data_IF_372288616237
#
_entry.id   IF_372288616237
#
_cell.length_a   1.000
_cell.length_b   1.000
_cell.length_c   1.000
_cell.angle_alpha   90.00
_cell.angle_beta   90.00
_cell.angle_gamma   90.00
#
_symmetry.space_group_name_H-M   'P 1'
#
loop_
_entity.id
_entity.type
_entity.pdbx_description
1 polymer ?
#
# COMPACT_ATOMS: atom_id res chain seq x y z
N UNK A 1 -0.11 -26.49 73.56
CA UNK A 1 0.60 -26.96 72.14
C UNK A 1 1.42 -26.07 71.25
N UNK A 2 2.14 -24.81 71.98
CA UNK A 2 3.39 -25.20 71.84
C UNK A 2 4.03 -25.13 69.60
N UNK A 3 5.12 -24.39 69.56
CA UNK A 3 6.16 -24.23 69.32
C UNK A 3 6.01 -24.19 67.61
N UNK A 4 6.75 -23.33 67.06
CA UNK A 4 7.72 -22.22 66.51
C UNK A 4 8.89 -22.86 65.89
N UNK A 5 9.24 -21.78 64.71
CA UNK A 5 10.30 -21.91 64.36
C UNK A 5 11.20 -22.62 63.00
N UNK A 6 11.38 -21.96 62.36
CA UNK A 6 13.22 -22.17 61.33
C UNK A 6 13.64 -22.62 60.48
N UNK A 7 13.36 -22.87 59.31
CA UNK A 7 15.05 -22.36 58.91
C UNK A 7 16.32 -23.30 58.91
N UNK A 8 17.11 -23.42 58.29
CA UNK A 8 18.58 -23.94 57.99
C UNK A 8 19.06 -25.18 57.23
N UNK A 9 19.52 -25.51 56.26
CA UNK A 9 20.39 -25.31 55.71
C UNK A 9 20.84 -26.28 54.49
N UNK A 10 21.64 -25.61 53.39
CA UNK A 10 22.45 -25.84 52.28
C UNK A 10 23.12 -27.24 52.08
N UNK A 11 23.20 -27.80 51.12
CA UNK A 11 24.18 -28.83 50.52
C UNK A 11 24.61 -28.43 48.89
N UNK A 12 25.47 -28.04 48.73
CA UNK A 12 26.25 -27.96 47.49
C UNK A 12 26.40 -29.28 46.66
N UNK A 13 25.62 -29.24 45.51
CA UNK A 13 26.16 -30.52 44.48
C UNK A 13 27.09 -30.05 43.13
N UNK A 14 27.97 -30.11 42.79
CA UNK A 14 28.65 -29.22 41.41
C UNK A 14 28.43 -30.32 40.43
N UNK A 15 28.16 -30.58 39.66
CA UNK A 15 27.71 -31.58 38.21
C UNK A 15 27.70 -31.04 37.17
N UNK A 16 29.05 -30.51 36.44
CA UNK A 16 28.85 -30.14 34.29
C UNK A 16 28.45 -31.96 33.77
N UNK A 17 27.50 -31.73 32.78
CA UNK A 17 27.69 -32.02 31.51
C UNK A 17 26.77 -32.45 30.84
N UNK A 18 26.43 -32.02 29.17
CA UNK A 18 25.32 -31.79 28.93
C UNK A 18 24.64 -32.77 27.77
N UNK A 19 23.55 -33.12 27.58
CA UNK A 19 23.19 -34.04 26.69
C UNK A 19 21.63 -33.28 25.87
N UNK A 20 21.37 -32.97 24.27
CA UNK A 20 20.72 -32.53 23.30
C UNK A 20 19.92 -33.86 23.72
N UNK A 21 18.25 -33.72 24.44
CA UNK A 21 17.21 -33.96 23.77
C UNK A 21 16.20 -33.12 23.86
N UNK A 22 14.76 -32.96 23.26
CA UNK A 22 13.70 -32.34 22.55
C UNK A 22 13.06 -32.99 23.56
N UNK A 23 12.18 -32.21 24.33
CA UNK A 23 10.87 -33.14 24.99
C UNK A 23 9.68 -31.99 24.93
N UNK A 24 8.74 -32.99 24.12
CA UNK A 24 7.58 -31.85 23.53
C UNK A 24 6.64 -31.61 25.12
N UNK A 25 6.24 -30.42 25.33
CA UNK A 25 4.83 -30.05 25.68
C UNK A 25 3.78 -30.10 25.65
N UNK A 26 3.18 -31.11 25.66
CA UNK A 26 1.80 -31.45 26.46
C UNK A 26 0.70 -29.96 26.66
N UNK A 27 0.03 -29.33 25.84
CA UNK A 27 -0.71 -27.83 25.94
C UNK A 27 -2.41 -28.76 25.85
N UNK A 28 -2.32 -29.03 26.79
CA UNK A 28 -3.76 -29.24 27.35
C UNK A 28 -4.75 -28.39 25.73
N UNK A 29 -5.81 -29.32 25.33
CA UNK A 29 -6.03 -27.86 24.58
C UNK A 29 -7.72 -27.49 25.38
N UNK A 30 -7.65 -26.30 25.40
CA UNK A 30 -9.16 -25.81 26.23
C UNK A 30 -10.12 -25.99 24.56
N UNK A 31 -11.09 -27.09 24.93
CA UNK A 31 -12.66 -27.04 23.88
C UNK A 31 -13.12 -25.83 23.70
N UNK A 32 -12.93 -24.96 23.42
CA UNK A 32 -13.66 -23.78 23.49
C UNK A 32 -13.48 -22.32 22.29
N UNK A 33 -12.82 -22.36 22.02
CA UNK A 33 -12.30 -21.18 20.79
C UNK A 33 -12.17 -21.72 19.21
N UNK A 34 -13.76 -21.67 18.80
CA UNK A 34 -13.88 -21.25 17.43
C UNK A 34 -12.84 -19.73 16.90
N UNK A 35 -11.78 -19.60 15.83
CA UNK A 35 -10.82 -18.58 15.47
C UNK A 35 -11.05 -18.58 14.48
N UNK A 36 -11.30 -17.51 13.81
CA UNK A 36 -11.47 -16.98 12.56
C UNK A 36 -10.38 -17.15 12.09
N UNK A 37 -10.39 -17.58 10.93
CA UNK A 37 -8.62 -17.35 9.60
C UNK A 37 -6.92 -18.54 10.17
N UNK A 38 -7.55 -19.29 11.27
CA UNK A 38 -6.34 -20.19 11.69
C UNK A 38 -5.58 -21.21 10.84
N UNK A 39 -5.84 -21.07 9.56
CA UNK A 39 -5.19 -21.69 8.12
C UNK A 39 -5.19 -21.06 6.84
N UNK A 40 -4.56 -19.54 7.35
CA UNK A 40 -4.21 -18.94 5.35
C UNK A 40 -2.91 -19.87 5.01
N UNK A 41 -3.13 -20.41 3.96
CA UNK A 41 -1.97 -21.59 3.32
C UNK A 41 -0.92 -20.43 3.11
N UNK A 42 0.32 -20.90 3.96
CA UNK A 42 1.62 -20.24 3.41
C UNK A 42 2.13 -21.60 2.60
N UNK A 43 3.02 -20.78 1.18
CA UNK A 43 3.19 -21.50 0.25
C UNK A 43 4.76 -22.00 0.92
N UNK A 44 5.09 -23.00 0.93
CA UNK A 44 6.07 -23.64 1.59
C UNK A 44 7.27 -23.15 0.04
N UNK A 45 8.38 -22.79 -0.04
CA UNK A 45 9.05 -21.46 -0.60
C UNK A 45 10.11 -22.75 -1.29
N UNK A 46 10.17 -23.35 -2.51
CA UNK A 46 10.69 -23.76 -3.62
C UNK A 46 11.25 -22.94 -4.17
N UNK A 47 12.91 -22.53 -3.05
CA UNK A 47 13.74 -21.53 -4.10
C UNK A 47 14.16 -21.60 -5.51
N UNK A 48 13.66 -20.88 -6.44
CA UNK A 48 14.35 -20.69 -7.67
C UNK A 48 15.39 -19.11 -7.87
N UNK A 49 16.59 -19.53 -7.69
CA UNK A 49 17.26 -18.30 -7.58
C UNK A 49 17.15 -17.27 -9.18
N UNK A 50 16.88 -16.05 -8.94
CA UNK A 50 16.92 -15.61 -9.92
C UNK A 50 17.82 -14.20 -9.88
N UNK A 51 18.76 -13.80 -10.09
CA UNK A 51 20.13 -12.89 -10.52
C UNK A 51 19.67 -11.77 -11.20
N UNK A 52 19.77 -10.92 -10.54
CA UNK A 52 19.34 -9.50 -11.24
C UNK A 52 20.89 -8.50 -11.88
N UNK A 53 21.28 -8.49 -12.70
CA UNK A 53 21.92 -7.57 -13.61
C UNK A 53 21.53 -6.19 -13.81
N UNK A 54 21.89 -5.00 -12.95
CA UNK A 54 22.19 -3.75 -13.13
C UNK A 54 22.65 -3.68 -14.74
N UNK A 55 21.81 -2.28 -15.52
CA UNK A 55 22.29 -1.66 -16.33
C UNK A 55 22.10 -0.06 -16.64
N UNK A 56 23.38 0.45 -16.66
CA UNK A 56 22.77 1.74 -16.32
C UNK A 56 22.64 2.81 -17.75
N UNK A 57 21.59 4.09 -18.12
CA UNK A 57 21.71 4.46 -18.82
C UNK A 57 22.29 6.06 -18.55
N UNK A 58 22.63 6.48 -19.83
CA UNK A 58 23.35 7.75 -20.07
C UNK A 58 22.49 8.86 -20.55
N UNK A 59 22.76 10.06 -20.12
CA UNK A 59 21.85 11.38 -20.23
C UNK A 59 22.42 12.00 -21.52
N UNK A 60 21.74 12.17 -22.55
CA UNK A 60 21.68 13.34 -23.69
C UNK A 60 20.96 14.59 -23.35
N UNK A 61 21.24 15.70 -23.41
CA UNK A 61 21.03 17.03 -22.98
C UNK A 61 20.24 17.42 -24.23
N UNK A 62 18.88 17.71 -24.69
CA UNK A 62 18.59 18.60 -25.36
C UNK A 62 17.23 19.98 -24.88
N UNK A 63 17.89 20.93 -24.97
CA UNK A 63 17.21 22.24 -24.46
C UNK A 63 15.99 22.47 -25.39
N UNK A 64 14.82 22.06 -24.68
CA UNK A 64 13.61 22.69 -25.44
C UNK A 64 12.87 23.60 -24.61
N UNK A 65 12.55 24.57 -24.88
CA UNK A 65 11.46 25.85 -24.11
C UNK A 65 10.58 24.81 -23.32
N UNK A 66 10.86 24.79 -22.01
CA UNK A 66 9.90 23.99 -20.94
C UNK A 66 9.21 25.00 -20.68
N UNK A 67 7.66 24.43 -21.18
CA UNK A 67 6.46 24.76 -21.18
C UNK A 67 6.14 24.15 -19.66
N UNK A 68 6.24 25.27 -18.31
CA UNK A 68 5.93 24.24 -17.03
C UNK A 68 5.05 23.85 -17.43
N UNK A 69 4.79 22.31 -16.55
CA UNK A 69 3.83 21.60 -16.92
C UNK A 69 2.59 21.83 -15.96
N UNK A 70 2.30 23.11 -15.06
CA UNK A 70 1.37 23.92 -14.39
C UNK A 70 0.63 24.62 -15.59
N UNK A 71 1.19 25.25 -16.70
CA UNK A 71 0.48 26.13 -17.29
C UNK A 71 -0.35 25.14 -18.98
N UNK A 72 -0.16 24.19 -19.00
CA UNK A 72 -1.00 23.10 -20.25
C UNK A 72 -1.09 22.32 -20.02
N UNK A 73 -2.13 21.38 -20.96
CA UNK A 73 -2.44 20.03 -20.87
C UNK A 73 -1.76 19.69 -21.91
N UNK A 74 -1.03 19.36 -22.45
CA UNK A 74 -0.01 19.31 -23.88
C UNK A 74 0.60 17.83 -23.64
N UNK A 75 0.79 17.26 -22.29
CA UNK A 75 1.64 16.19 -21.50
C UNK A 75 0.09 14.97 -21.33
N UNK A 76 -0.62 15.62 -21.37
CA UNK A 76 -1.64 14.44 -21.19
C UNK A 76 -2.33 13.73 -22.47
N UNK A 77 -1.99 12.69 -22.21
CA UNK A 77 -2.85 11.59 -23.77
C UNK A 77 -3.98 11.39 -23.18
N UNK A 78 -4.32 10.83 -22.02
CA UNK A 78 -5.60 10.16 -21.87
C UNK A 78 -7.12 11.07 -21.78
N UNK A 79 -7.06 12.55 -22.22
CA UNK A 79 -7.86 13.22 -21.95
C UNK A 79 -8.38 13.55 -20.48
N UNK A 80 -8.25 12.89 -19.24
CA UNK A 80 -9.29 12.95 -18.02
C UNK A 80 -7.95 13.77 -17.45
N UNK A 81 -6.64 14.21 -17.59
CA UNK A 81 -5.84 14.51 -16.94
C UNK A 81 -6.25 16.34 -16.25
N UNK A 82 -5.93 17.29 -15.19
CA UNK A 82 -5.91 18.42 -14.95
C UNK A 82 -4.77 18.64 -14.64
N UNK A 83 -4.49 20.01 -14.41
CA UNK A 83 -3.42 20.68 -13.72
C UNK A 83 -3.37 20.27 -11.95
N UNK A 84 -1.95 20.21 -11.88
CA UNK A 84 -1.79 19.52 -10.27
C UNK A 84 -1.24 20.98 -9.62
N UNK A 85 -0.95 21.07 -8.67
CA UNK A 85 -0.01 22.19 -7.79
C UNK A 85 0.98 21.87 -8.24
N UNK A 86 1.84 20.75 -8.48
CA UNK A 86 2.99 20.62 -8.65
C UNK A 86 3.21 19.61 -9.84
N UNK A 87 4.80 20.21 -10.24
CA UNK A 87 4.96 19.49 -11.34
C UNK A 87 5.17 17.78 -11.34
N UNK A 88 5.52 17.33 -10.44
CA UNK A 88 5.77 16.41 -10.13
C UNK A 88 4.31 15.43 -10.35
N UNK A 89 3.12 16.26 -9.89
CA UNK A 89 1.85 15.47 -9.59
C UNK A 89 0.93 15.35 -11.27
N UNK A 90 1.63 16.81 -12.16
CA UNK A 90 0.97 16.61 -13.00
C UNK A 90 1.35 15.50 -14.10
N UNK A 91 1.45 14.26 -13.96
CA UNK A 91 1.78 13.23 -15.02
C UNK A 91 0.55 12.31 -15.67
N UNK A 92 0.75 11.87 -16.87
CA UNK A 92 -0.71 11.27 -17.07
C UNK A 92 0.32 9.64 -17.47
N UNK A 93 -1.32 8.99 -16.79
CA UNK A 93 -1.44 7.75 -16.56
C UNK A 93 -0.52 6.43 -18.29
N UNK A 94 -0.31 7.57 -19.16
CA UNK A 94 0.20 6.85 -20.30
C UNK A 94 1.48 6.82 -20.07
N UNK A 95 2.48 7.60 -19.11
CA UNK A 95 3.62 7.94 -19.12
C UNK A 95 3.43 7.05 -17.60
N UNK A 96 3.03 6.05 -17.28
CA UNK A 96 3.29 5.80 -16.43
C UNK A 96 3.20 4.01 -16.53
N UNK A 97 4.33 2.76 -16.74
CA UNK A 97 4.14 1.77 -17.38
C UNK A 97 3.46 0.78 -16.97
N UNK A 98 3.12 0.76 -15.10
CA UNK A 98 2.46 0.18 -14.71
C UNK A 98 0.82 0.29 -14.64
N UNK A 99 0.14 1.44 -15.18
CA UNK A 99 -1.08 2.07 -15.20
C UNK A 99 -1.45 1.28 -16.64
N UNK A 100 -0.47 1.50 -17.82
CA UNK A 100 -0.38 1.03 -19.36
C UNK A 100 -0.50 -0.73 -18.89
N UNK A 101 0.36 -0.92 -18.31
CA UNK A 101 0.19 -2.78 -18.02
C UNK A 101 -1.42 -3.21 -17.50
N UNK A 102 -1.57 -2.20 -16.75
CA UNK A 102 -2.93 -2.82 -16.15
C UNK A 102 -4.35 -2.74 -17.24
N UNK A 103 -4.04 -1.83 -17.90
CA UNK A 103 -5.15 -1.22 -18.53
C UNK A 103 -5.15 -2.38 -19.91
N UNK A 104 -3.79 -2.99 -20.52
CA UNK A 104 -3.96 -3.86 -21.30
C UNK A 104 -4.45 -5.32 -20.67
N UNK A 105 -3.87 -5.51 -19.36
CA UNK A 105 -4.48 -6.70 -18.48
C UNK A 105 -5.60 -6.72 -18.49
N UNK A 106 -6.59 -5.81 -18.06
CA UNK A 106 -7.85 -5.73 -18.51
C UNK A 106 -8.78 -6.08 -19.19
N UNK A 107 -8.35 -5.01 -20.54
CA UNK A 107 -8.41 -5.60 -21.69
C UNK A 107 -8.44 -7.50 -22.22
N UNK A 108 -7.03 -7.58 -21.88
CA UNK A 108 -7.44 -9.15 -21.94
C UNK A 108 -8.04 -10.51 -21.28
N UNK A 109 -8.68 -9.83 -19.76
CA UNK A 109 -9.31 -10.84 -18.97
C UNK A 109 -10.29 -10.43 -19.15
N UNK A 110 -11.18 -9.09 -19.50
CA UNK A 110 -12.14 -8.93 -19.55
C UNK A 110 -13.05 -8.77 -21.11
N UNK A 111 -11.96 -8.93 -22.05
CA UNK A 111 -12.32 -9.24 -23.63
C UNK A 111 -12.73 -7.87 -23.96
N UNK A 112 -12.11 -6.79 -23.37
CA UNK A 112 -13.16 -5.14 -23.80
C UNK A 112 -11.46 -4.35 -24.71
N UNK A 113 -12.04 -3.86 -25.39
CA UNK A 113 -11.29 -2.50 -26.19
C UNK A 113 -9.66 -2.01 -25.05
N UNK A 114 -8.61 -1.78 -25.56
CA UNK A 114 -7.44 -1.02 -24.43
C UNK A 114 -8.10 0.57 -23.85
N UNK A 115 -8.56 0.51 -22.28
CA UNK A 115 -9.12 1.54 -21.80
C UNK A 115 -8.10 3.04 -22.07
N UNK A 116 -8.64 4.15 -22.70
CA UNK A 116 -7.71 5.37 -22.74
C UNK A 116 -7.22 5.90 -21.92
N UNK A 117 -7.55 5.79 -20.31
CA UNK A 117 -7.90 6.05 -19.49
C UNK A 117 -7.38 4.77 -18.09
N UNK A 118 -6.52 5.57 -17.27
CA UNK A 118 -6.59 4.18 -16.00
C UNK A 118 -8.45 4.40 -15.15
N UNK A 119 -8.52 5.90 -15.31
CA UNK A 119 -10.17 6.07 -14.54
C UNK A 119 -11.49 5.21 -15.55
N UNK A 120 -10.75 4.69 -16.71
CA UNK A 120 -11.73 4.27 -17.52
C UNK A 120 -11.60 2.70 -17.41
N UNK A 121 -10.72 1.86 -16.79
CA UNK A 121 -10.11 1.14 -16.31
C UNK A 121 -11.68 0.76 -15.44
N UNK A 122 -12.42 -0.63 -15.39
CA UNK A 122 -13.34 -1.30 -14.57
C UNK A 122 -13.13 -1.21 -13.26
N UNK A 123 -12.02 -2.04 -13.18
CA UNK A 123 -11.26 -1.99 -11.98
C UNK A 123 -11.22 -0.75 -10.72
N UNK A 124 -10.93 0.29 -11.63
CA UNK A 124 -10.96 1.69 -11.00
C UNK A 124 -11.72 1.90 -10.03
N UNK A 125 -13.29 1.98 -11.01
CA UNK A 125 -14.22 2.18 -9.91
C UNK A 125 -14.34 0.80 -8.64
N UNK A 126 -13.96 -0.43 -8.57
CA UNK A 126 -14.10 -1.32 -7.73
C UNK A 126 -13.38 -1.00 -6.74
N UNK A 127 -11.82 -0.73 -6.99
CA UNK A 127 -10.66 -0.87 -6.39
C UNK A 127 -10.25 0.34 -5.21
N UNK A 128 -10.69 2.02 -6.26
CA UNK A 128 -10.64 2.91 -5.49
C UNK A 128 -11.63 3.63 -5.44
N UNK A 129 -13.33 3.65 -5.94
CA UNK A 129 -14.13 4.44 -5.41
C UNK A 129 -15.31 3.90 -4.55
N UNK A 130 -15.48 2.21 -4.57
CA UNK A 130 -15.65 1.74 -4.18
C UNK A 130 -16.42 1.95 -2.39
N UNK A 131 -16.78 2.29 -1.72
CA UNK A 131 -17.14 2.92 -0.24
C UNK A 131 -17.08 1.04 0.63
N UNK A 132 -17.43 -0.02 -0.02
CA UNK A 132 -17.06 -1.51 0.67
C UNK A 132 -15.86 -1.32 0.46
N UNK A 133 -15.08 -1.55 -0.59
CA UNK A 133 -13.67 -2.08 -0.52
C UNK A 133 -12.85 -1.34 0.17
N UNK A 134 -13.18 0.16 0.28
CA UNK A 134 -12.05 1.10 1.27
C UNK A 134 -12.27 0.73 2.16
N UNK A 135 -13.60 0.57 2.63
CA UNK A 135 -13.64 0.29 4.10
C UNK A 135 -12.62 -1.45 4.81
N UNK A 136 -12.86 -2.11 3.94
CA UNK A 136 -12.07 -3.19 4.21
C UNK A 136 -10.37 -3.21 4.23
N UNK A 137 -10.36 -2.58 3.25
CA UNK A 137 -8.83 -1.79 2.77
C UNK A 137 -7.96 -1.06 3.95
N UNK A 138 -9.32 0.02 4.52
CA UNK A 138 -8.97 1.07 5.72
C UNK A 138 -8.65 0.01 7.43
N UNK A 139 -9.44 -0.97 6.73
CA UNK A 139 -9.63 -2.33 8.48
C UNK A 139 -7.84 -2.91 8.54
N UNK A 140 -7.58 -3.43 7.37
CA UNK A 140 -6.05 -3.70 6.91
C UNK A 140 -5.27 -3.06 7.31
N UNK A 141 -4.80 -1.60 6.92
CA UNK A 141 -4.59 -0.85 7.04
C UNK A 141 -4.24 -0.16 8.50
N UNK A 142 -4.98 -0.44 9.44
CA UNK A 142 -5.01 0.12 10.98
C UNK A 142 -4.19 -1.49 11.53
N UNK A 143 -4.64 -2.56 10.55
CA UNK A 143 -4.26 -3.74 11.62
C UNK A 143 -2.77 -3.42 11.40
N UNK A 144 -2.42 -3.40 9.63
CA UNK A 144 -0.59 -3.34 9.84
C UNK A 144 0.33 -2.42 10.25
N UNK A 145 -0.70 -0.80 10.54
CA UNK A 145 0.13 0.22 10.90
C UNK A 145 -0.16 0.83 12.49
N UNK A 146 -1.31 0.29 13.19
CA UNK A 146 -1.69 0.40 14.33
C UNK A 146 -2.45 1.91 14.55
N UNK A 147 -1.65 2.26 15.76
CA UNK A 147 -2.60 3.85 16.30
C UNK A 147 -1.65 5.10 15.23
N UNK A 148 -0.46 4.42 14.36
CA UNK A 148 -0.45 5.52 13.14
C UNK A 148 -1.36 5.82 12.25
N UNK A 149 -2.43 4.75 12.01
CA UNK A 149 -3.49 5.20 10.98
C UNK A 149 -4.26 6.39 10.98
N UNK A 150 -4.08 7.12 10.22
CA UNK A 150 -4.66 8.55 10.73
C UNK A 150 -6.21 8.62 10.88
N UNK A 151 -6.79 8.97 11.65
CA UNK A 151 -8.54 9.04 12.59
C UNK A 151 -8.70 10.72 12.15
N UNK A 152 -8.50 11.18 10.67
CA UNK A 152 -8.96 12.25 10.53
C UNK A 152 -10.70 12.36 9.67
N UNK A 153 -10.73 13.27 9.01
CA UNK A 153 -12.22 13.16 8.55
C UNK A 153 -12.65 11.91 7.16
N UNK A 154 -13.56 11.45 7.37
CA UNK A 154 -13.83 10.50 6.38
C UNK A 154 -13.78 10.70 5.13
N UNK A 155 -13.73 11.90 4.54
CA UNK A 155 -13.32 11.96 3.30
C UNK A 155 -11.92 12.34 2.69
N UNK A 156 -11.06 12.75 3.83
CA UNK A 156 -9.89 12.52 3.91
C UNK A 156 -9.04 10.89 3.99
N UNK A 157 -9.82 10.41 4.73
CA UNK A 157 -9.94 9.17 4.68
C UNK A 157 -9.62 8.17 3.75
N UNK A 158 -11.00 8.67 3.14
CA UNK A 158 -10.99 7.65 1.87
C UNK A 158 -10.43 7.97 1.00
N UNK A 159 -9.95 9.03 0.23
CA UNK A 159 -9.03 9.58 -0.55
C UNK A 159 -7.68 8.78 -0.26
N UNK A 160 -7.26 9.04 0.51
CA UNK A 160 -5.87 8.42 1.34
C UNK A 160 -6.08 6.74 0.90
N UNK A 161 -7.33 5.91 1.50
CA UNK A 161 -7.23 4.79 1.42
C UNK A 161 -7.77 4.59 -0.07
N UNK A 162 -7.86 5.53 -1.08
CA UNK A 162 -8.27 5.03 -2.34
C UNK A 162 -6.61 5.42 -3.04
N UNK A 163 -6.38 6.57 -2.69
CA UNK A 163 -4.15 5.98 -3.19
C UNK A 163 -3.77 5.27 -3.36
N UNK A 164 -4.28 4.95 -1.97
CA UNK A 164 -3.09 3.72 -1.35
C UNK A 164 -3.26 2.52 -2.08
N UNK A 165 -5.08 2.20 -2.45
CA UNK A 165 -5.24 1.39 -3.21
C UNK A 165 -5.11 1.01 -4.47
N UNK A 166 -5.11 2.49 -4.88
CA UNK A 166 -4.35 2.72 -6.28
C UNK A 166 -2.73 2.18 -6.20
N UNK A 167 -1.99 2.56 -5.41
CA UNK A 167 -1.02 2.65 -5.44
C UNK A 167 -0.67 0.88 -5.68
N UNK A 168 -0.80 0.02 -4.53
CA UNK A 168 -1.02 -1.32 -4.44
C UNK A 168 -1.56 -1.97 -5.65
N UNK A 169 -2.34 -1.89 -6.68
CA UNK A 169 -3.20 -2.40 -7.69
C UNK A 169 -2.14 -2.14 -8.94
N UNK A 170 -1.57 -0.76 -9.12
CA UNK A 170 -0.32 -0.78 -10.02
C UNK A 170 0.86 -1.05 -9.73
N UNK A 171 1.27 -1.03 -8.86
CA UNK A 171 3.06 -1.59 -8.22
C UNK A 171 3.19 -2.67 -6.79
N UNK A 172 1.67 -3.16 -6.98
CA UNK A 172 1.52 -4.43 -5.89
C UNK A 172 1.63 -4.02 -4.63
N UNK A 173 3.54 -4.17 -3.79
CA UNK A 173 4.20 -4.13 -2.96
C UNK A 173 5.26 -3.19 -2.98
N UNK A 174 5.36 -1.77 -2.89
CA UNK A 174 6.44 -0.44 -2.40
C UNK A 174 7.10 -0.82 -1.26
N UNK A 175 8.49 -0.92 -1.09
CA UNK A 175 9.11 -0.19 0.10
C UNK A 175 8.63 1.15 0.78
N UNK A 176 8.64 0.93 1.78
CA UNK A 176 8.37 2.07 3.24
C UNK A 176 8.63 3.68 2.64
N UNK A 177 9.77 3.62 2.10
CA UNK A 177 10.75 4.95 1.47
C UNK A 177 10.24 5.21 0.18
N UNK A 178 9.78 4.20 -0.63
CA UNK A 178 9.50 4.41 -1.95
C UNK A 178 8.04 5.03 -2.12
N UNK A 179 8.16 6.03 -2.45
CA UNK A 179 6.61 6.89 -2.69
C UNK A 179 7.03 6.78 -4.53
N UNK A 180 5.97 6.85 -4.98
CA UNK A 180 5.19 7.72 -6.43
C UNK A 180 4.16 8.49 -6.62
N UNK A 181 4.53 9.19 -7.33
CA UNK A 181 3.17 10.67 -7.59
C UNK A 181 2.58 9.26 -8.66
N UNK A 182 0.86 9.55 -8.11
CA UNK A 182 0.17 9.18 -8.90
C UNK A 182 -0.59 9.68 -10.14
N UNK A 183 -1.08 9.48 -11.16
CA UNK A 183 -1.35 10.88 -12.27
C UNK A 183 -2.75 11.02 -12.02
N UNK A 184 -2.60 11.88 -12.46
CA UNK A 184 -3.29 13.32 -12.50
C UNK A 184 -5.15 13.28 -12.32
N UNK A 185 -5.37 12.34 -13.88
CA UNK A 185 -6.51 11.51 -13.96
C UNK A 185 -6.91 10.75 -12.25
N UNK A 186 -6.39 10.27 -12.01
CA UNK A 186 -6.75 9.10 -11.29
C UNK A 186 -6.42 9.91 -9.99
N UNK A 187 -5.58 10.85 -9.31
CA UNK A 187 -5.74 11.98 -8.24
C UNK A 187 -7.33 12.89 -8.66
N UNK A 188 -7.51 13.80 -9.82
CA UNK A 188 -8.76 14.18 -9.83
C UNK A 188 -10.33 13.60 -9.81
N UNK A 189 -10.28 12.30 -10.21
CA UNK A 189 -11.43 11.45 -10.32
C UNK A 189 -11.51 11.33 -8.31
N UNK A 190 -10.60 10.68 -8.06
CA UNK A 190 -10.50 10.53 -6.41
C UNK A 190 -11.00 11.72 -5.66
N UNK A 191 -10.55 13.14 -6.08
CA UNK A 191 -10.83 14.04 -5.47
C UNK A 191 -12.35 14.12 -5.59
N UNK A 192 -12.51 14.17 -6.97
CA UNK A 192 -14.17 14.38 -7.02
C UNK A 192 -14.83 13.87 -6.20
N UNK A 193 -14.75 12.17 -6.53
CA UNK A 193 -15.85 11.47 -5.32
C UNK A 193 -15.66 11.55 -3.99
N UNK A 194 -14.95 11.81 -3.50
CA UNK A 194 -14.86 12.31 -1.95
C UNK A 194 -14.14 13.46 -1.81
N UNK A 195 -14.73 14.11 -2.12
CA UNK A 195 -14.63 15.95 -2.01
C UNK A 195 -15.01 16.27 -0.23
N UNK A 196 -14.16 17.38 -0.31
CA UNK A 196 -14.36 18.17 0.86
C UNK A 196 -15.43 18.64 1.62
N UNK A 197 -15.99 19.21 2.60
CA UNK A 197 -17.14 19.33 2.81
C UNK A 197 -17.25 20.89 2.63
N UNK A 198 -18.44 21.47 1.96
CA UNK A 198 -18.61 22.71 1.59
C UNK A 198 -18.72 23.09 0.25
N UNK A 199 -17.88 24.49 -0.20
CA UNK A 199 -18.39 24.78 -2.07
C UNK A 199 -17.08 24.08 -2.68
N UNK A 200 -17.08 24.25 -4.35
CA UNK A 200 -16.05 23.55 -4.27
C UNK A 200 -14.40 23.95 -4.64
N UNK A 201 -15.24 25.74 -4.55
CA UNK A 201 -14.14 26.65 -4.86
C UNK A 201 -13.33 26.84 -3.16
N UNK A 202 -13.79 26.02 -1.99
CA UNK A 202 -13.22 26.50 -0.71
C UNK A 202 -12.00 25.26 -0.75
N UNK A 203 -12.32 24.13 -1.55
CA UNK A 203 -11.60 22.59 -1.49
C UNK A 203 -10.09 22.92 -1.59
N UNK A 204 -9.72 22.67 -0.26
CA UNK A 204 -7.97 22.46 -0.14
C UNK A 204 -7.47 20.83 0.01
N UNK A 205 -6.76 20.62 -1.20
CA UNK A 205 -5.94 19.08 -1.09
C UNK A 205 -4.45 19.50 -0.61
N UNK A 206 -4.33 18.41 -0.05
CA UNK A 206 -2.91 18.06 0.31
C UNK A 206 -2.33 17.38 -0.86
N UNK A 207 -0.89 17.82 -1.50
CA UNK A 207 0.01 17.44 -3.06
C UNK A 207 0.86 16.10 -1.97
N UNK A 208 0.87 15.36 -2.96
CA UNK A 208 2.09 14.61 -2.87
C UNK A 208 3.15 15.02 -2.19
N UNK A 209 4.49 14.13 -1.32
CA UNK A 209 5.11 14.71 -0.50
C UNK A 209 6.25 13.15 -0.83
N UNK A 210 7.50 13.47 -1.11
CA UNK A 210 8.23 12.36 -0.99
C UNK A 210 8.50 12.20 0.27
N UNK A 211 9.61 10.99 0.74
CA UNK A 211 9.96 10.62 1.96
C UNK A 211 10.73 11.19 2.77
N UNK A 212 11.48 11.56 2.40
CA UNK A 212 12.64 12.81 2.37
C UNK A 212 12.45 14.18 2.58
N UNK A 213 10.64 14.27 2.45
CA UNK A 213 10.23 15.85 2.37
C UNK A 213 9.10 15.69 4.26
#
# INVERSE_FOLDING_TARGET
MDIDYSNESSSDGSGSSGSSYSEDMNVERDVNMIQPYAFEPVETDSSGDHEVSEEMASESSSSSDKTTRLQDMNWCLCTHCQIMDREEESICCHEIPACVSINQEAAQIEEIPVPECITDNPAFQYLCLNYWVLRVAWSDYRQHYGIKAHEGPEHKKRRHVAYRQFVRWCWDILGKEIRVPLPSCAVSCIRAHFPPPGLEEDFVFEGFKFADE
#
